data_IF_882163075324
#
_entry.id   IF_882163075324
#
_cell.length_a   1.000
_cell.length_b   1.000
_cell.length_c   1.000
_cell.angle_alpha   90.00
_cell.angle_beta   90.00
_cell.angle_gamma   90.00
#
_symmetry.space_group_name_H-M   'P 1'
#
loop_
_entity.id
_entity.type
_entity.pdbx_description
1 polymer ?
#
# COMPACT_ATOMS: atom_id res chain seq x y z
N UNK A 1 -9.64 12.35 0.07
CA UNK A 1 -10.52 11.06 0.29
C UNK A 1 -11.63 10.42 1.50
N UNK A 2 -12.73 10.59 1.14
CA UNK A 2 -14.13 9.75 2.27
C UNK A 2 -13.30 8.56 2.90
N UNK A 3 -12.92 8.24 4.35
CA UNK A 3 -12.58 7.13 4.50
C UNK A 3 -14.09 6.52 4.98
N UNK A 4 -14.14 5.03 4.74
CA UNK A 4 -14.97 4.16 4.82
C UNK A 4 -14.54 3.11 5.72
N UNK A 5 -13.31 2.62 6.04
CA UNK A 5 -12.80 1.86 6.80
C UNK A 5 -11.59 1.78 7.08
N UNK A 6 -11.26 0.98 8.26
CA UNK A 6 -9.98 1.72 8.93
C UNK A 6 -9.08 0.02 9.95
N UNK A 7 -8.26 -0.06 9.21
CA UNK A 7 -7.53 -1.44 9.79
C UNK A 7 -6.37 -0.99 10.28
N UNK A 8 -5.62 -1.69 11.49
CA UNK A 8 -4.81 -1.61 12.58
C UNK A 8 -3.91 -3.45 12.00
N UNK A 9 -2.57 -2.95 12.08
CA UNK A 9 -1.66 -3.68 11.49
C UNK A 9 -0.53 -4.06 12.45
N UNK A 10 -0.48 -5.58 12.96
CA UNK A 10 0.34 -5.48 14.02
C UNK A 10 1.05 -6.80 13.87
N UNK A 11 2.89 -7.15 13.90
CA UNK A 11 2.82 -8.17 12.93
C UNK A 11 4.45 -8.32 13.46
N UNK A 12 4.96 -9.72 13.41
CA UNK A 12 6.30 -9.79 13.77
C UNK A 12 7.31 -9.08 12.61
N UNK A 13 8.48 -8.81 12.92
CA UNK A 13 9.95 -8.19 12.16
C UNK A 13 9.81 -9.19 10.63
N UNK A 14 9.53 -10.33 10.58
CA UNK A 14 10.03 -11.25 9.94
C UNK A 14 9.07 -11.01 8.55
N UNK A 15 7.93 -10.79 9.12
CA UNK A 15 6.46 -10.94 8.41
C UNK A 15 6.61 -9.42 6.90
N UNK A 16 6.09 -10.00 6.45
CA UNK A 16 5.73 -9.20 4.50
C UNK A 16 4.21 -9.23 4.68
N UNK A 17 3.85 -7.94 4.58
CA UNK A 17 2.18 -7.66 4.47
C UNK A 17 2.20 -6.94 3.22
N UNK A 18 0.86 -6.91 2.41
CA UNK A 18 0.40 -6.15 1.10
C UNK A 18 0.57 -6.58 -0.07
N UNK A 19 1.16 -7.99 -0.16
CA UNK A 19 1.82 -8.06 -1.67
C UNK A 19 0.81 -8.52 -2.65
N UNK A 20 0.16 -7.09 -3.00
CA UNK A 20 -0.82 -7.19 -4.28
C UNK A 20 -1.34 -5.28 -4.22
N UNK A 21 -1.98 -5.07 -5.39
CA UNK A 21 -2.80 -4.24 -5.78
C UNK A 21 -4.19 -4.37 -6.01
N UNK A 22 -4.63 -3.24 -5.35
CA UNK A 22 -6.10 -2.68 -5.37
C UNK A 22 -6.77 -1.71 -6.46
N UNK A 23 -7.37 -2.48 -7.00
CA UNK A 23 -8.15 -1.86 -8.77
C UNK A 23 -9.16 -0.04 -7.95
N UNK A 24 -10.03 -0.46 -7.26
CA UNK A 24 -10.56 1.07 -6.18
C UNK A 24 -10.03 1.38 -5.38
N UNK A 25 -9.87 0.47 -3.88
CA UNK A 25 -9.11 1.16 -2.82
C UNK A 25 -7.66 1.99 -3.21
N UNK A 26 -7.83 3.09 -2.49
CA UNK A 26 -6.89 4.18 -2.22
C UNK A 26 -6.80 3.87 -0.54
N UNK A 27 -5.18 4.03 0.17
CA UNK A 27 -4.73 4.04 1.37
C UNK A 27 -4.17 4.93 1.68
N UNK A 28 -4.59 5.08 2.65
CA UNK A 28 -3.71 5.78 4.07
C UNK A 28 -3.19 5.48 5.16
N UNK A 29 -1.91 4.87 4.91
CA UNK A 29 -1.02 4.51 5.58
C UNK A 29 -0.57 5.44 6.95
N UNK A 30 -0.33 5.32 8.29
CA UNK A 30 -0.05 5.97 9.29
C UNK A 30 1.00 5.01 10.43
N UNK A 31 1.82 5.63 10.49
CA UNK A 31 2.86 4.83 11.69
C UNK A 31 2.26 5.26 13.21
N UNK A 32 1.76 4.72 14.04
CA UNK A 32 1.51 4.68 15.30
C UNK A 32 2.39 4.65 16.12
N UNK A 33 2.93 3.54 16.04
CA UNK A 33 4.25 3.22 16.80
C UNK A 33 4.73 2.58 16.19
N UNK A 34 6.77 2.12 16.46
CA UNK A 34 7.51 1.75 16.41
C UNK A 34 8.06 2.13 14.82
N UNK A 35 8.29 1.67 13.90
CA UNK A 35 8.97 1.48 12.48
C UNK A 35 8.21 0.34 11.22
N UNK A 36 8.23 0.93 10.21
CA UNK A 36 7.62 0.15 9.14
C UNK A 36 8.19 0.77 8.12
N UNK A 37 8.71 -0.43 7.03
CA UNK A 37 9.08 0.27 5.59
C UNK A 37 7.93 0.06 4.78
N UNK A 38 7.36 0.86 3.96
CA UNK A 38 6.62 0.62 2.42
C UNK A 38 6.90 0.52 1.33
N UNK A 39 7.21 -0.25 0.43
CA UNK A 39 7.36 -0.48 -0.93
C UNK A 39 6.31 -0.29 -1.40
N UNK A 40 6.14 0.92 -2.64
CA UNK A 40 5.06 1.05 -3.61
C UNK A 40 5.96 1.14 -4.88
N UNK A 41 5.37 0.14 -5.34
CA UNK A 41 5.51 0.20 -7.04
C UNK A 41 4.16 0.46 -8.24
N UNK A 42 5.14 1.13 -9.08
CA UNK A 42 4.11 1.25 -10.21
C UNK A 42 4.80 0.65 -11.70
N UNK A 43 4.44 0.93 -12.50
CA UNK A 43 5.30 0.11 -14.28
C UNK A 43 6.65 0.78 -14.39
N UNK A 44 6.76 2.03 -13.79
CA UNK A 44 7.99 2.54 -14.00
C UNK A 44 9.01 2.79 -13.05
N UNK A 45 8.44 2.86 -12.16
CA UNK A 45 9.29 3.36 -10.92
C UNK A 45 8.90 2.99 -9.68
N UNK A 46 9.78 2.04 -8.65
CA UNK A 46 9.28 2.06 -7.22
C UNK A 46 10.23 3.13 -6.03
N UNK A 47 9.71 3.36 -5.25
CA UNK A 47 9.48 4.10 -4.19
C UNK A 47 9.72 2.91 -2.54
N UNK A 48 11.03 3.35 -1.81
CA UNK A 48 10.87 2.74 -0.86
C UNK A 48 10.55 3.95 0.23
N UNK A 49 9.31 3.95 1.15
CA UNK A 49 9.19 5.05 2.14
C UNK A 49 9.50 4.20 3.40
N UNK A 50 10.09 4.60 4.45
CA UNK A 50 10.22 4.03 5.74
C UNK A 50 9.58 4.89 6.68
N UNK A 51 8.22 4.45 7.34
CA UNK A 51 7.97 5.05 8.37
C UNK A 51 8.13 4.93 10.16
N UNK A 52 9.16 5.66 10.25
CA UNK A 52 9.62 5.55 11.53
C UNK A 52 9.55 6.68 11.91
N UNK A 53 8.87 8.28 12.07
CA UNK A 53 7.88 9.09 12.72
C UNK A 53 6.54 9.07 12.90
N UNK A 54 6.22 9.92 14.46
CA UNK A 54 5.03 9.74 14.70
C UNK A 54 4.39 11.02 13.88
N UNK A 55 3.10 10.39 13.68
CA UNK A 55 2.38 11.54 11.87
C UNK A 55 2.83 11.43 10.95
N UNK A 56 4.17 10.40 10.71
CA UNK A 56 4.32 10.62 9.33
C UNK A 56 3.45 9.22 8.61
N UNK A 57 2.63 9.82 7.48
CA UNK A 57 2.17 8.26 6.70
C UNK A 57 2.24 9.40 5.39
N UNK A 58 1.50 7.76 4.75
CA UNK A 58 1.35 8.31 3.21
C UNK A 58 0.23 7.68 2.79
N UNK A 59 -0.08 8.68 1.55
CA UNK A 59 -0.89 8.27 0.69
C UNK A 59 -0.81 7.31 -0.67
N UNK A 60 -1.46 6.35 -0.71
CA UNK A 60 -1.19 4.99 -1.65
C UNK A 60 -2.44 5.50 -2.83
N UNK A 61 -2.64 6.02 -3.90
CA UNK A 61 -3.43 5.67 -4.88
C UNK A 61 -3.68 3.71 -5.17
N UNK A 62 -5.01 4.11 -5.56
CA UNK A 62 -5.33 2.41 -6.51
C UNK A 62 -4.39 2.00 -7.39
N UNK A 63 -4.29 0.85 -7.55
CA UNK A 63 -3.82 0.36 -8.91
C UNK A 63 -2.12 0.79 -8.57
N UNK A 64 -1.38 0.40 -7.67
CA UNK A 64 -0.25 0.55 -6.93
C UNK A 64 0.17 -0.81 -6.42
N UNK A 65 0.73 -1.59 -6.81
CA UNK A 65 1.42 -2.61 -5.46
C UNK A 65 2.06 -1.79 -4.55
N UNK A 66 1.60 -2.68 -3.16
CA UNK A 66 2.34 -2.24 -1.67
C UNK A 66 2.98 -3.35 -1.45
N UNK A 67 4.08 -3.65 -0.63
CA UNK A 67 4.95 -4.14 0.63
C UNK A 67 4.93 -3.62 1.66
N UNK A 68 4.54 -3.88 2.66
CA UNK A 68 5.01 -3.72 3.89
C UNK A 68 5.75 -4.75 4.84
N UNK A 69 7.18 -4.36 4.94
CA UNK A 69 8.29 -5.19 5.64
C UNK A 69 9.28 -3.97 6.51
N UNK A 70 10.09 -5.33 7.49
CA UNK A 70 10.71 -4.66 8.61
C UNK A 70 9.93 -4.21 9.65
N UNK A 71 8.95 -4.62 9.80
CA UNK A 71 8.56 -4.50 10.95
C UNK A 71 9.00 -3.89 12.61
N UNK A 72 9.52 -3.15 13.51
CA UNK A 72 9.75 -3.06 14.76
C UNK A 72 8.79 -4.03 15.43
N UNK A 73 9.76 -4.53 16.49
CA UNK A 73 8.74 -5.57 17.49
C UNK A 73 7.64 -4.52 18.24
N UNK A 74 7.66 -2.81 18.17
CA UNK A 74 6.46 -2.27 18.75
C UNK A 74 6.13 -1.86 17.41
N UNK A 75 5.63 -2.45 16.87
CA UNK A 75 5.34 -1.57 15.35
C UNK A 75 4.14 -1.39 15.43
N UNK A 76 3.14 -0.56 15.25
CA UNK A 76 1.73 -0.28 14.64
C UNK A 76 1.62 0.39 13.42
N UNK A 77 0.86 -0.03 12.36
CA UNK A 77 0.60 0.72 11.39
C UNK A 77 -1.05 0.50 11.27
N UNK A 78 -1.38 2.11 10.96
CA UNK A 78 -2.76 2.23 10.94
C UNK A 78 -3.16 2.56 9.23
N UNK A 79 -4.12 1.57 8.74
CA UNK A 79 -4.47 1.46 7.57
C UNK A 79 -5.46 2.42 7.50
N UNK A 80 -6.10 2.93 6.75
CA UNK A 80 -7.55 3.54 6.20
C UNK A 80 -7.79 3.48 4.90
N UNK A 81 -9.31 3.03 4.14
CA UNK A 81 -9.09 2.80 3.12
C UNK A 81 -10.53 3.96 2.77
N UNK A 82 -11.35 4.11 1.54
CA UNK A 82 -11.84 4.77 0.86
C UNK A 82 -13.15 3.73 0.17
N UNK A 83 -12.41 2.45 0.56
CA UNK A 83 -13.93 1.74 -0.28
C UNK A 83 -14.21 0.78 1.09
N UNK A 84 -15.20 -0.22 0.94
CA UNK A 84 -15.18 -1.22 1.91
C UNK A 84 -15.00 -2.09 1.66
N UNK A 85 -14.42 -3.51 2.29
CA UNK A 85 -13.67 -4.79 1.50
C UNK A 85 -14.14 -5.54 0.56
N UNK A 86 -13.78 -5.39 -0.33
CA UNK A 86 -14.20 -6.18 -1.78
C UNK A 86 -12.82 -7.46 -2.11
N UNK A 87 -13.22 -8.34 -1.98
CA UNK A 87 -12.01 -9.53 -2.19
C UNK A 87 -12.08 -9.28 -3.69
N UNK A 88 -12.83 -9.33 -4.50
CA UNK A 88 -13.15 -9.22 -5.64
C UNK A 88 -11.73 -8.24 -6.87
N UNK A 89 -11.82 -7.02 -6.23
CA UNK A 89 -10.41 -6.09 -6.31
C UNK A 89 -9.13 -5.98 -6.40
N UNK A 90 -8.54 -7.32 -5.39
CA UNK A 90 -7.63 -7.45 -5.23
C UNK A 90 -6.80 -8.48 -6.30
N UNK A 91 -5.83 -7.65 -6.73
CA UNK A 91 -4.72 -8.34 -7.83
C UNK A 91 -3.05 -8.78 -6.93
N UNK A 92 -3.65 -9.99 -6.74
CA UNK A 92 -2.34 -10.93 -5.62
C UNK A 92 -1.40 -11.22 -6.59
N UNK A 93 -1.62 -11.70 -8.09
CA UNK A 93 -0.30 -12.11 -8.92
C UNK A 93 0.42 -10.82 -9.34
N UNK A 94 1.68 -10.85 -9.13
CA UNK A 94 2.56 -9.91 -9.21
C UNK A 94 2.64 -9.79 -11.18
N UNK A 95 2.76 -10.73 -11.56
CA UNK A 95 2.48 -10.83 -13.47
C UNK A 95 1.32 -10.42 -13.83
N UNK A 96 0.22 -10.90 -13.64
CA UNK A 96 -0.94 -9.99 -13.81
C UNK A 96 -1.10 -8.76 -13.44
N UNK A 97 -0.38 -8.69 -12.73
CA UNK A 97 -0.45 -6.97 -11.85
C UNK A 97 0.19 -5.99 -13.14
N UNK A 98 1.54 -6.46 -13.51
CA UNK A 98 2.36 -5.55 -14.65
C UNK A 98 1.86 -5.91 -16.04
N UNK A 99 0.83 -7.12 -16.34
CA UNK A 99 -0.01 -6.82 -17.25
C UNK A 99 -0.96 -6.03 -17.81
N UNK A 100 -1.58 -5.92 -16.05
CA UNK A 100 -3.08 -5.00 -16.24
C UNK A 100 -2.74 -3.06 -16.16
N UNK A 101 -1.72 -2.90 -15.42
CA UNK A 101 -0.85 -1.31 -15.65
C UNK A 101 -0.08 -1.17 -16.66
N UNK A 102 0.49 -2.33 -17.67
CA UNK A 102 1.05 -1.92 -19.20
C UNK A 102 -0.40 -1.10 -20.00
N UNK A 103 -1.73 -1.95 -19.71
CA UNK A 103 -2.78 -1.67 -20.66
C UNK A 103 -3.13 -0.35 -20.05
N UNK A 104 -3.93 -0.33 -18.94
CA UNK A 104 -4.05 1.26 -18.11
C UNK A 104 -3.64 2.24 -18.14
N UNK A 105 -1.93 2.73 -18.26
CA UNK A 105 -1.19 3.52 -18.05
C UNK A 105 -1.04 4.18 -19.31
N UNK A 106 -2.43 4.11 -20.17
CA UNK A 106 -2.29 5.33 -21.87
C UNK A 106 -2.36 6.89 -21.37
N UNK A 107 -2.69 7.04 -19.97
CA UNK A 107 -3.74 7.68 -19.47
C UNK A 107 -1.72 9.09 -18.52
N UNK A 108 -1.06 8.65 -18.26
CA UNK A 108 -0.08 9.15 -17.72
C UNK A 108 1.18 9.74 -18.27
N UNK A 109 0.62 10.25 -19.72
CA UNK A 109 1.88 10.95 -20.18
C UNK A 109 1.86 12.90 -19.27
N UNK A 110 3.11 12.57 -18.71
CA UNK A 110 3.53 13.80 -17.78
C UNK A 110 3.02 14.87 -18.51
N UNK A 111 2.18 16.36 -17.89
CA UNK A 111 2.41 17.56 -18.03
C UNK A 111 3.83 17.67 -17.18
#
# INVERSE_FOLDING_TARGET
>A
MKIYEHYKIIELPEMIRGSHANRKSEFVLINVAGSAKVKIEDRFSMAVIELNKPRMGIYIPSMLWKDMYDFSKDAVLLVLSNEHYDADEYIRDYKEYKEIVVKECTFIKRK
#
